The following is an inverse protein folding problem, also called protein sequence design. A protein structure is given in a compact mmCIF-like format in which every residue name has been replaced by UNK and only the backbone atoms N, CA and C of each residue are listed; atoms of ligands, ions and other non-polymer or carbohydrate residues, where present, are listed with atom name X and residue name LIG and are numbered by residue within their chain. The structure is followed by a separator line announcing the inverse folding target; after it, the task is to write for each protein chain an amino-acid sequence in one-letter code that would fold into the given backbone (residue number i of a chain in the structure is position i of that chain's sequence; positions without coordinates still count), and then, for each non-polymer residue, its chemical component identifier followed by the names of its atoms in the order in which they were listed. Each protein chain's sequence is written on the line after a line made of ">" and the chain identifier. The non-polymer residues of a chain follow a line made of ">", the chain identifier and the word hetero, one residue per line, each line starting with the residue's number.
data_IF_899727915717
#
_entry.id   IF_899727915717
#
_cell.length_a   1.000
_cell.length_b   1.000
_cell.length_c   1.000
_cell.angle_alpha   90.00
_cell.angle_beta   90.00
_cell.angle_gamma   90.00
#
_symmetry.space_group_name_H-M   'P 1'
#
loop_
_entity.id
_entity.type
_entity.pdbx_description
1 polymer ?
#
# COMPACT_ATOMS: atom_id res chain seq x y z
N UNK A 1 -3.19 43.12 -19.93
CA UNK A 1 -4.05 41.48 -19.56
C UNK A 1 -3.77 40.73 -20.36
N UNK A 2 -3.84 40.33 -21.91
CA UNK A 2 -2.61 39.48 -22.34
C UNK A 2 -1.82 38.67 -22.05
N UNK A 3 -0.53 39.77 -21.45
CA UNK A 3 1.12 39.76 -21.41
C UNK A 3 1.17 38.51 -19.84
N UNK A 4 0.16 39.30 -19.09
CA UNK A 4 -0.16 38.45 -17.70
C UNK A 4 -0.49 37.02 -17.53
N UNK A 5 -1.43 36.47 -18.73
CA UNK A 5 -1.87 35.80 -19.06
C UNK A 5 -0.88 34.61 -19.72
N UNK A 6 -0.47 35.43 -20.77
CA UNK A 6 0.95 34.45 -21.15
C UNK A 6 1.93 33.53 -20.46
N UNK A 7 2.52 34.87 -19.37
CA UNK A 7 3.21 34.63 -18.28
C UNK A 7 2.79 33.82 -17.70
N UNK A 8 1.66 33.31 -16.66
CA UNK A 8 0.91 32.93 -16.30
C UNK A 8 0.85 31.12 -16.37
N UNK A 9 0.61 31.44 -17.72
CA UNK A 9 0.72 29.86 -18.90
C UNK A 9 2.10 29.27 -19.04
N UNK A 10 2.97 29.83 -19.17
CA UNK A 10 4.49 29.70 -19.60
C UNK A 10 4.24 29.26 -18.13
N UNK A 11 4.59 29.88 -17.21
CA UNK A 11 5.24 29.38 -15.59
C UNK A 11 4.20 27.85 -14.89
N UNK A 12 3.24 28.01 -15.40
CA UNK A 12 2.54 26.36 -15.52
C UNK A 12 2.61 25.38 -16.07
N UNK A 13 3.16 25.98 -17.28
CA UNK A 13 3.68 24.74 -18.25
C UNK A 13 4.98 24.28 -18.06
N UNK A 14 5.91 25.15 -17.16
CA UNK A 14 7.33 24.67 -16.77
C UNK A 14 7.29 23.97 -15.46
N UNK A 15 6.18 24.21 -14.95
CA UNK A 15 6.36 23.49 -13.20
C UNK A 15 5.46 22.07 -13.62
N UNK A 16 4.77 21.87 -14.79
CA UNK A 16 4.03 20.44 -14.57
C UNK A 16 4.76 19.45 -15.49
N UNK A 17 5.87 20.18 -16.17
CA UNK A 17 6.71 19.45 -17.05
C UNK A 17 7.80 18.03 -16.00
N UNK A 18 8.34 18.63 -14.72
CA UNK A 18 8.84 17.79 -13.87
C UNK A 18 8.50 16.79 -13.20
N UNK A 19 7.02 17.09 -13.02
CA UNK A 19 5.99 16.49 -12.07
C UNK A 19 5.36 15.16 -13.04
N UNK A 20 5.18 15.30 -14.25
CA UNK A 20 4.72 14.22 -15.23
C UNK A 20 6.01 13.38 -15.76
N UNK A 21 6.99 14.18 -15.77
CA UNK A 21 8.20 13.38 -15.81
C UNK A 21 8.87 12.09 -14.71
N UNK A 22 8.81 12.56 -13.30
CA UNK A 22 8.27 11.74 -12.17
C UNK A 22 7.30 11.03 -12.38
N UNK A 23 6.20 10.92 -12.61
CA UNK A 23 5.22 10.19 -12.60
C UNK A 23 5.32 9.03 -13.84
N UNK A 24 6.26 9.15 -14.95
CA UNK A 24 6.29 8.48 -15.92
C UNK A 24 7.84 7.61 -15.35
N UNK A 25 8.71 8.08 -14.95
CA UNK A 25 9.74 7.07 -14.42
C UNK A 25 9.23 6.09 -13.49
N UNK A 26 8.36 6.72 -12.33
CA UNK A 26 7.45 5.55 -11.02
C UNK A 26 6.93 4.66 -11.74
N UNK A 27 6.20 5.20 -12.77
CA UNK A 27 5.06 4.07 -13.64
C UNK A 27 6.62 3.03 -14.01
N UNK A 28 7.29 3.33 -15.20
CA UNK A 28 8.12 2.34 -15.70
C UNK A 28 8.92 1.63 -14.61
N UNK A 29 9.59 1.95 -13.49
CA UNK A 29 9.85 1.54 -12.55
C UNK A 29 8.80 0.18 -12.11
N UNK A 30 7.97 1.08 -11.57
CA UNK A 30 6.77 -0.43 -11.07
C UNK A 30 6.44 -1.11 -12.09
N UNK A 31 6.79 -0.99 -13.18
CA UNK A 31 6.91 -2.11 -14.25
C UNK A 31 7.57 -3.00 -14.61
N UNK A 32 8.58 -3.04 -13.75
CA UNK A 32 10.22 -3.35 -14.19
C UNK A 32 10.33 -4.47 -13.47
N UNK A 33 10.90 -5.74 -13.28
CA UNK A 33 11.08 -6.57 -13.35
C UNK A 33 12.49 -6.79 -12.46
N UNK A 34 12.62 -7.88 -11.10
CA UNK A 34 14.22 -8.16 -10.20
C UNK A 34 13.75 -7.34 -8.90
N UNK A 35 14.55 -6.47 -8.76
CA UNK A 35 14.59 -5.54 -7.88
C UNK A 35 15.36 -4.49 -7.94
N UNK A 36 14.08 -3.34 -8.40
CA UNK A 36 14.75 -1.81 -8.87
C UNK A 36 14.59 -1.19 -7.68
N UNK A 37 15.54 -0.06 -7.96
CA UNK A 37 16.02 1.03 -6.67
C UNK A 37 14.97 1.89 -6.98
N UNK A 38 13.59 2.20 -5.88
CA UNK A 38 13.32 2.53 -6.01
C UNK A 38 12.93 4.26 -5.51
N UNK A 39 13.46 5.28 -6.00
CA UNK A 39 13.76 6.86 -5.40
C UNK A 39 13.22 6.72 -4.44
N UNK A 40 13.47 7.53 -2.64
CA UNK A 40 12.83 7.56 -1.80
C UNK A 40 12.09 6.54 -1.24
N UNK A 41 12.36 5.05 -1.71
CA UNK A 41 11.86 3.69 -0.85
C UNK A 41 13.39 3.38 -0.47
N UNK A 42 13.38 2.75 1.09
CA UNK A 42 14.43 1.73 0.85
C UNK A 42 13.62 0.41 0.80
N UNK A 43 13.71 -0.39 -0.16
CA UNK A 43 13.31 -1.50 -0.10
C UNK A 43 14.41 -2.97 0.09
N UNK A 44 13.98 -3.66 0.72
CA UNK A 44 14.70 -4.90 1.23
C UNK A 44 13.46 -6.11 0.55
N UNK A 45 14.22 -6.28 -0.31
CA UNK A 45 13.98 -7.81 -1.38
C UNK A 45 13.90 -8.83 -0.72
N UNK A 46 12.98 -9.82 -0.23
CA UNK A 46 13.29 -11.20 0.04
C UNK A 46 12.16 -11.79 -1.11
N UNK A 47 11.53 -11.84 -1.71
CA UNK A 47 11.13 -12.17 -3.64
C UNK A 47 11.31 -10.85 -4.52
N UNK A 48 12.81 -11.07 -5.43
CA UNK A 48 12.29 -10.15 -6.69
C UNK A 48 10.91 -10.32 -7.34
N UNK A 49 10.46 -9.25 -7.65
CA UNK A 49 9.42 -9.17 -8.80
C UNK A 49 9.53 -10.07 -10.32
N UNK A 50 8.71 -10.51 -10.71
CA UNK A 50 8.60 -11.07 -11.70
C UNK A 50 7.73 -10.16 -12.69
N UNK A 51 7.91 -10.41 -13.96
CA UNK A 51 7.08 -9.87 -15.48
C UNK A 51 5.58 -9.67 -14.48
N UNK A 52 5.53 -8.29 -14.82
CA UNK A 52 3.38 -8.14 -14.18
C UNK A 52 2.47 -8.41 -15.17
N UNK A 53 2.78 -8.99 -15.94
CA UNK A 53 1.74 -9.48 -17.26
C UNK A 53 1.33 -11.41 -16.64
N UNK A 54 2.31 -11.61 -15.26
CA UNK A 54 2.34 -13.01 -14.76
C UNK A 54 2.03 -12.53 -13.47
N UNK A 55 1.68 -11.76 -13.11
CA UNK A 55 1.40 -11.50 -11.61
C UNK A 55 0.12 -11.83 -11.31
N UNK A 56 -0.37 -12.33 -10.10
CA UNK A 56 -1.73 -12.83 -9.83
C UNK A 56 -2.65 -11.11 -10.44
N UNK A 57 -3.69 -11.68 -10.00
CA UNK A 57 -4.46 -9.99 -10.95
C UNK A 57 -4.91 -9.42 -9.70
N UNK A 58 -4.38 -8.45 -9.47
CA UNK A 58 -4.89 -7.56 -7.92
C UNK A 58 -5.15 -6.83 -8.33
N UNK A 59 -6.10 -6.55 -7.69
CA UNK A 59 -7.51 -5.14 -8.29
C UNK A 59 -7.54 -4.42 -6.80
N UNK A 60 -7.09 -4.93 -5.40
CA UNK A 60 -7.72 -3.88 -4.53
C UNK A 60 -5.93 -3.55 -3.38
N UNK A 61 -6.22 -2.80 -2.81
CA UNK A 61 -5.08 -2.88 -1.86
C UNK A 61 -5.83 -2.91 -0.39
N UNK A 62 -5.00 -3.65 0.36
CA UNK A 62 -5.46 -3.44 1.96
C UNK A 62 -4.57 -3.72 2.45
N UNK A 63 -4.82 -1.88 3.07
CA UNK A 63 -3.56 -1.60 4.64
C UNK A 63 -3.56 -1.73 5.90
N UNK A 64 -3.01 -2.36 6.51
CA UNK A 64 -2.90 -3.09 7.99
C UNK A 64 -1.94 -2.14 8.51
N UNK A 65 -2.17 -2.58 10.26
CA UNK A 65 -1.29 -1.83 11.13
C UNK A 65 -1.39 -2.42 12.05
N UNK A 66 -0.03 -3.06 12.62
CA UNK A 66 -0.07 -4.32 13.48
C UNK A 66 0.43 -3.60 15.05
N UNK A 67 -0.09 -4.36 16.16
CA UNK A 67 0.72 -3.74 17.57
C UNK A 67 1.89 -5.04 17.43
N UNK A 68 2.57 -4.82 16.62
CA UNK A 68 4.14 -5.30 16.86
C UNK A 68 5.19 -4.13 17.26
N UNK A 69 5.83 -4.71 18.32
CA UNK A 69 7.10 -3.96 18.45
C UNK A 69 8.03 -3.43 17.43
N UNK A 70 9.10 -2.55 17.33
CA UNK A 70 9.51 -2.25 16.23
C UNK A 70 10.57 -3.57 15.71
N UNK A 71 10.67 -3.97 14.55
CA UNK A 71 11.39 -5.51 14.22
C UNK A 71 10.57 -6.17 14.28
N UNK A 72 9.61 -6.06 14.28
CA UNK A 72 8.29 -6.83 13.90
C UNK A 72 7.83 -7.16 12.53
N UNK A 73 7.96 -5.94 11.75
CA UNK A 73 7.76 -5.97 9.82
C UNK A 73 8.74 -7.01 9.63
N UNK A 74 10.47 -6.85 9.42
CA UNK A 74 11.42 -7.73 9.83
C UNK A 74 11.03 -8.89 9.65
N UNK A 75 10.68 -9.40 11.17
CA UNK A 75 10.46 -10.47 11.25
C UNK A 75 9.52 -11.59 10.54
N UNK A 76 8.10 -10.61 10.61
CA UNK A 76 6.75 -10.88 9.53
C UNK A 76 7.60 -11.40 8.11
N UNK A 77 8.06 -10.39 7.72
CA UNK A 77 8.50 -10.68 5.98
C UNK A 77 9.32 -12.20 5.93
N UNK A 78 10.26 -12.08 6.82
CA UNK A 78 10.79 -13.07 6.99
C UNK A 78 10.04 -14.39 6.96
N UNK A 79 9.45 -14.61 8.08
CA UNK A 79 8.51 -15.82 8.51
C UNK A 79 7.35 -15.90 6.69
N UNK A 80 6.94 -14.69 6.40
CA UNK A 80 6.24 -15.02 5.01
C UNK A 80 6.98 -15.43 3.98
N UNK A 81 8.12 -14.73 3.91
CA UNK A 81 8.86 -15.60 2.55
C UNK A 81 9.42 -16.81 2.56
N UNK A 82 9.50 -17.07 3.83
CA UNK A 82 9.45 -19.05 4.17
C UNK A 82 8.37 -19.55 3.78
N UNK A 83 6.92 -19.54 3.99
CA UNK A 83 5.90 -19.78 3.51
C UNK A 83 5.02 -18.90 3.39
N UNK A 84 5.19 -18.33 1.49
CA UNK A 84 4.09 -17.56 1.04
C UNK A 84 2.75 -17.13 1.48
N UNK A 85 2.08 -18.53 1.41
CA UNK A 85 0.63 -18.91 1.71
C UNK A 85 -0.28 -19.05 3.21
N UNK A 86 0.91 -18.54 3.81
CA UNK A 86 0.56 -18.08 5.89
C UNK A 86 -0.08 -17.05 5.44
N UNK A 87 -0.81 -16.99 6.28
CA UNK A 87 -1.67 -16.21 7.48
C UNK A 87 -0.30 -14.06 7.47
N UNK A 88 -0.77 -13.44 6.98
CA UNK A 88 0.18 -12.34 6.72
C UNK A 88 -0.09 -11.51 5.57
N UNK A 89 0.66 -10.94 5.51
CA UNK A 89 1.15 -9.89 3.82
C UNK A 89 1.62 -9.96 3.26
N UNK A 90 1.62 -9.52 1.55
CA UNK A 90 2.31 -9.22 0.40
C UNK A 90 4.27 -8.42 0.95
N UNK A 91 3.77 -7.21 1.54
CA UNK A 91 4.12 -5.95 1.63
C UNK A 91 4.67 -5.73 3.14
N UNK A 92 5.60 -5.38 3.61
CA UNK A 92 5.73 -5.25 5.27
C UNK A 92 6.61 -3.54 5.01
N UNK A 93 5.80 -2.93 6.18
CA UNK A 93 6.62 -1.43 6.42
C UNK A 93 7.01 -1.23 7.92
N UNK A 94 8.40 -1.28 8.05
CA UNK A 94 9.03 -1.10 9.52
C UNK A 94 8.70 0.64 9.79
N UNK A 95 8.92 0.48 11.34
CA UNK A 95 8.67 1.98 11.85
C UNK A 95 9.78 2.99 11.21
N UNK A 96 10.47 2.92 11.29
CA UNK A 96 11.87 3.70 10.36
C UNK A 96 11.84 3.58 8.95
N UNK A 97 10.33 3.08 8.13
CA UNK A 97 9.91 3.11 6.79
C UNK A 97 10.69 2.37 6.01
N UNK A 98 11.82 1.43 6.57
CA UNK A 98 11.95 0.52 5.64
C UNK A 98 10.49 -0.40 4.98
N UNK A 99 10.31 -0.77 3.52
CA UNK A 99 9.65 -1.74 3.08
C UNK A 99 10.28 -3.17 2.66
N UNK A 100 9.85 -4.07 3.28
CA UNK A 100 10.22 -5.60 2.81
C UNK A 100 9.62 -6.15 1.80
N UNK A 101 9.62 -6.67 0.76
CA UNK A 101 9.04 -7.42 -0.41
C UNK A 101 9.19 -8.86 0.07
N UNK A 102 7.93 -9.18 0.83
CA UNK A 102 8.07 -10.69 1.26
C UNK A 102 7.62 -11.68 0.22
N UNK A 103 6.77 -11.45 -0.77
CA UNK A 103 6.19 -13.09 -1.61
C UNK A 103 6.44 -12.35 -2.82
N UNK A 104 6.61 -13.02 -3.80
CA UNK A 104 6.31 -12.93 -5.21
C UNK A 104 5.06 -12.70 -5.66
N UNK A 105 4.61 -11.73 -6.48
CA UNK A 105 3.55 -11.31 -6.65
C UNK A 105 2.76 -12.31 -7.43
N UNK A 106 2.89 -13.24 -7.81
CA UNK A 106 2.21 -14.37 -8.63
C UNK A 106 1.35 -15.36 -7.42
N UNK A 107 2.18 -15.27 -5.98
CA UNK A 107 1.49 -16.11 -4.80
C UNK A 107 0.87 -14.99 -3.68
N UNK A 108 -0.45 -15.85 -3.41
CA UNK A 108 -1.35 -15.16 -2.58
C UNK A 108 -1.14 -15.38 -1.23
N UNK A 109 -1.16 -14.18 -0.37
CA UNK A 109 -1.13 -14.47 1.66
C UNK A 109 -2.52 -14.86 1.91
N UNK A 110 -2.63 -14.83 2.93
CA UNK A 110 -3.97 -14.89 3.57
C UNK A 110 -4.02 -13.61 4.73
N UNK A 111 -4.59 -12.69 4.36
CA UNK A 111 -3.91 -11.71 5.47
C UNK A 111 -5.98 -10.94 5.65
N UNK A 112 -6.37 -11.41 4.58
CA UNK A 112 -7.43 -11.33 4.83
C UNK A 112 -8.79 -12.57 5.59
N UNK A 113 -7.62 -13.84 5.37
CA UNK A 113 -9.05 -14.90 5.97
C UNK A 113 -9.39 -14.93 7.41
N UNK A 114 -11.12 -14.87 6.92
CA UNK A 114 -11.85 -14.61 7.81
C UNK A 114 -12.28 -13.17 8.34
N UNK A 115 -12.00 -12.39 7.42
CA UNK A 115 -12.28 -10.50 7.19
C UNK A 115 -13.15 -10.59 6.31
N UNK A 116 -14.18 -11.36 6.05
CA UNK A 116 -15.36 -11.01 5.16
C UNK A 116 -16.60 -11.70 5.62
N UNK A 117 -16.74 -10.80 6.92
CA UNK A 117 -18.36 -10.80 7.98
C UNK A 117 -19.26 -10.06 6.94
N UNK A 118 -20.35 -10.54 7.01
CA UNK A 118 -21.59 -9.49 6.92
C UNK A 118 -21.84 -8.50 7.79
N UNK A 119 -20.24 -7.54 8.42
CA UNK A 119 -20.65 -6.85 9.42
C UNK A 119 -21.39 -5.32 9.22
N UNK A 120 -22.34 -5.25 8.74
CA UNK A 120 -22.75 -4.32 8.08
C UNK A 120 -23.63 -3.32 9.64
N UNK A 121 -23.95 -3.91 10.41
CA UNK A 121 -23.99 -3.14 11.71
C UNK A 121 -23.15 -2.65 12.26
N UNK A 122 -21.79 -2.92 12.06
CA UNK A 122 -21.21 -1.63 12.88
C UNK A 122 -19.87 -1.11 11.11
N UNK A 123 -20.22 -1.44 10.85
CA UNK A 123 -19.70 -0.85 9.06
C UNK A 123 -20.59 -0.82 7.83
N UNK A 124 -21.41 0.05 7.21
CA UNK A 124 -21.50 -0.31 5.88
C UNK A 124 -20.00 -0.94 4.72
N UNK A 125 -20.47 -2.35 5.01
CA UNK A 125 -18.99 -2.78 4.17
C UNK A 125 -20.48 -3.45 2.76
N UNK A 126 -21.64 -3.12 2.55
CA UNK A 126 -22.15 -3.53 1.20
C UNK A 126 -21.31 -3.90 0.05
N UNK A 127 -20.61 -2.29 -0.23
CA UNK A 127 -19.73 -2.64 -1.72
C UNK A 127 -18.57 -3.26 -1.39
N UNK A 128 -17.74 -3.68 -0.33
CA UNK A 128 -16.87 -4.56 -0.25
C UNK A 128 -16.93 -6.05 0.35
N UNK A 129 -18.28 -6.74 0.75
CA UNK A 129 -18.26 -7.68 1.29
C UNK A 129 -18.32 -8.68 0.37
N UNK A 130 -17.43 -9.64 0.32
CA UNK A 130 -17.20 -10.57 -0.99
C UNK A 130 -16.78 -9.87 -2.48
N UNK A 131 -16.31 -8.82 -2.24
CA UNK A 131 -15.90 -8.09 -3.41
C UNK A 131 -14.19 -7.60 -3.07
N UNK A 132 -14.05 -7.18 -1.96
CA UNK A 132 -12.65 -7.12 -1.82
C UNK A 132 -12.10 -8.66 -0.46
N UNK A 133 -11.79 -9.02 -1.24
CA UNK A 133 -10.87 -10.32 -0.46
C UNK A 133 -9.37 -10.90 -0.53
N UNK A 134 -8.53 -11.93 -0.44
CA UNK A 134 -7.41 -12.14 -0.28
C UNK A 134 -7.03 -12.40 -1.42
N UNK A 135 -7.88 -12.97 -2.55
CA UNK A 135 -7.64 -13.61 -3.83
C UNK A 135 -8.00 -12.30 -4.81
N UNK A 136 -7.76 -11.12 -3.97
CA UNK A 136 -7.78 -10.11 -5.18
C UNK A 136 -7.31 -8.45 -4.35
N UNK A 137 -6.78 -8.86 -3.37
CA UNK A 137 -5.85 -7.33 -2.71
C UNK A 137 -4.80 -7.88 -2.18
N UNK A 138 -4.03 -7.37 -2.30
CA UNK A 138 -2.59 -6.87 -1.57
C UNK A 138 -2.38 -6.51 -0.47
N UNK A 139 -2.44 -7.59 0.61
CA UNK A 139 -1.57 -6.72 2.13
C UNK A 139 -1.10 -6.14 1.99
N UNK A 140 -0.74 -4.58 2.66
CA UNK A 140 0.55 -4.01 3.07
C UNK A 140 0.42 -4.04 5.11
N UNK A 141 1.15 -4.14 4.99
CA UNK A 141 1.38 -4.47 6.85
C UNK A 141 2.62 -3.09 7.61
N UNK A 142 2.10 -2.07 8.14
CA UNK A 142 2.40 -1.55 9.04
C UNK A 142 2.94 -2.23 10.24
N UNK A 143 4.03 -1.84 10.61
CA UNK A 143 4.20 -2.31 12.22
C UNK A 143 4.33 -1.43 13.34
N UNK A 144 3.70 -1.60 14.23
CA UNK A 144 3.65 -0.41 15.79
C UNK A 144 2.52 -0.08 16.05
N UNK A 145 2.94 0.84 16.84
CA UNK A 145 1.74 1.51 17.94
C UNK A 145 1.46 0.20 19.07
N UNK A 146 2.22 -0.73 19.08
CA UNK A 146 2.82 -1.43 20.45
C UNK A 146 3.48 -0.53 21.46
N UNK A 147 2.86 -0.34 22.98
CA UNK A 147 1.12 -0.56 23.34
C UNK A 147 0.34 -0.07 23.13
N UNK A 148 0.09 1.13 22.43
CA UNK A 148 -1.09 2.39 22.11
C UNK A 148 -1.24 2.14 20.98
N UNK A 149 -2.76 1.49 20.80
CA UNK A 149 -3.29 1.21 19.12
C UNK A 149 -3.97 2.61 18.99
N UNK A 150 -3.96 3.36 19.50
CA UNK A 150 -4.16 5.28 18.98
C UNK A 150 -3.02 5.47 18.47
N UNK A 151 -1.68 5.27 18.71
CA UNK A 151 -0.48 5.77 17.72
C UNK A 151 -1.10 5.68 16.54
N UNK A 152 -0.40 6.19 15.00
CA UNK A 152 -0.64 6.36 13.86
C UNK A 152 0.80 6.01 13.09
N UNK A 153 0.73 6.16 12.11
CA UNK A 153 1.90 5.50 11.74
C UNK A 153 3.19 6.95 12.14
N UNK A 154 4.60 6.72 11.80
CA UNK A 154 5.38 7.53 11.98
C UNK A 154 5.47 8.13 11.08
N UNK A 155 6.43 9.16 11.01
CA UNK A 155 6.82 9.92 9.76
C UNK A 155 7.39 9.63 8.46
N UNK A 156 8.53 8.44 9.08
CA UNK A 156 8.83 8.04 7.87
C UNK A 156 8.14 6.81 7.31
N UNK A 157 7.60 5.88 7.89
CA UNK A 157 6.31 5.31 7.42
C UNK A 157 4.82 6.00 6.32
N UNK A 158 4.98 6.91 6.76
CA UNK A 158 4.17 7.76 5.84
C UNK A 158 4.86 8.48 4.52
N UNK A 159 5.80 8.87 4.71
CA UNK A 159 6.92 9.10 3.66
C UNK A 159 7.07 7.96 2.85
N UNK A 160 7.49 6.40 3.63
CA UNK A 160 7.49 5.82 2.40
C UNK A 160 5.90 5.35 1.68
N UNK A 161 5.41 5.27 2.41
CA UNK A 161 3.55 4.66 2.01
C UNK A 161 3.19 5.66 0.52
N UNK A 162 3.52 6.83 0.57
CA UNK A 162 2.98 8.03 -0.15
C UNK A 162 3.84 7.47 -1.38
N UNK A 163 4.73 6.77 -1.18
CA UNK A 163 5.38 6.50 -2.38
C UNK A 163 5.05 5.03 -3.11
N UNK A 164 5.30 4.16 -2.18
CA UNK A 164 4.31 2.97 -2.06
C UNK A 164 3.40 2.35 -2.55
N UNK A 165 2.60 3.58 -2.29
CA UNK A 165 0.94 3.50 -2.91
C UNK A 165 1.27 3.59 -3.85
N UNK A 166 1.66 4.39 -4.53
CA UNK A 166 1.90 4.68 -5.85
C UNK A 166 2.28 4.14 -6.80
N UNK A 167 3.12 3.14 -6.74
CA UNK A 167 3.73 2.26 -6.80
C UNK A 167 3.29 0.73 -6.88
N UNK A 168 2.47 0.21 -6.39
CA UNK A 168 1.66 -0.83 -6.25
C UNK A 168 0.51 -0.28 -6.76
N UNK A 169 -0.28 0.69 -7.04
CA UNK A 169 -0.95 1.14 -8.12
C UNK A 169 -0.45 1.28 -9.44
N UNK A 170 0.37 1.66 -9.77
CA UNK A 170 1.36 1.85 -11.25
C UNK A 170 1.70 0.06 -11.76
N UNK A 171 1.82 -0.57 -10.90
CA UNK A 171 2.13 -1.68 -11.11
C UNK A 171 1.10 -2.48 -11.42
N UNK A 172 0.09 -2.25 -10.82
CA UNK A 172 -1.08 -3.65 -11.04
C UNK A 172 -2.14 -3.05 -11.70
N UNK A 173 -2.02 -1.44 -11.86
CA UNK A 173 -3.57 -0.76 -12.48
C UNK A 173 -4.64 -0.85 -11.54
N UNK A 174 -3.95 -0.30 -10.04
CA UNK A 174 -4.72 -0.27 -9.22
C UNK A 174 -5.68 0.80 -9.03
N UNK A 175 -6.85 1.45 -8.90
CA UNK A 175 -7.55 2.41 -8.69
C UNK A 175 -7.39 3.32 -7.75
N UNK A 176 -7.26 4.25 -7.06
CA UNK A 176 -7.12 5.10 -5.95
C UNK A 176 -8.11 5.03 -5.04
N UNK A 177 -9.42 5.09 -5.12
CA UNK A 177 -10.83 4.24 -4.39
C UNK A 177 -10.55 2.72 -4.32
N UNK A 178 -9.78 2.35 -4.83
CA UNK A 178 -9.80 0.60 -4.66
C UNK A 178 -8.59 0.16 -3.14
N UNK A 179 -7.98 1.30 -2.55
CA UNK A 179 -7.22 1.06 -1.23
C UNK A 179 -7.92 1.33 -0.40
N UNK A 180 -8.10 0.12 0.54
CA UNK A 180 -9.24 0.28 1.44
C UNK A 180 -7.93 -0.02 2.84
N UNK A 181 -8.19 0.76 3.84
CA UNK A 181 -8.04 0.16 5.17
C UNK A 181 -8.71 -1.26 5.63
N UNK A 182 -8.08 -1.89 6.22
CA UNK A 182 -8.85 -3.51 6.56
C UNK A 182 -10.11 -3.57 7.61
N UNK A 183 -10.30 -2.20 8.67
CA UNK A 183 -11.54 -1.88 8.96
C UNK A 183 -12.29 -1.08 8.54
N UNK A 184 -12.12 -1.27 7.31
CA UNK A 184 -13.12 -0.82 6.47
C UNK A 184 -14.36 -1.49 5.26
N UNK A 185 -13.84 -2.83 5.61
CA UNK A 185 -14.13 -4.41 5.25
C UNK A 185 -14.63 -5.37 6.25
N UNK A 186 -13.72 -5.07 7.33
CA UNK A 186 -14.17 -6.38 8.65
C UNK A 186 -14.10 -5.23 9.71
N UNK A 187 -14.83 -4.94 10.27
CA UNK A 187 -15.10 -4.12 11.42
C UNK A 187 -14.57 -5.25 12.78
N UNK A 188 -13.63 -4.83 13.15
CA UNK A 188 -13.08 -5.38 14.42
C UNK A 188 -13.15 -4.89 16.05
N UNK A 189 -13.26 -3.50 15.99
CA UNK A 189 -13.51 -3.13 17.34
C UNK A 189 -13.78 -1.31 16.62
N UNK A 190 -14.41 -0.84 17.71
CA UNK A 190 -14.59 0.54 17.69
C UNK A 190 -13.35 1.61 17.83
N UNK A 191 -12.54 1.15 19.05
CA UNK A 191 -11.70 1.89 19.68
C UNK A 191 -10.42 1.97 18.77
N UNK A 192 -10.28 1.02 17.51
CA UNK A 192 -8.91 1.00 16.65
C UNK A 192 -9.57 0.66 15.44
N UNK A 193 -8.79 1.28 14.65
CA UNK A 193 -8.69 1.04 13.32
C UNK A 193 -7.67 0.85 12.26
N UNK A 194 -7.21 -0.81 12.28
CA UNK A 194 -6.64 -1.06 11.26
C UNK A 194 -6.34 -0.37 9.76
N UNK A 195 -5.33 0.66 10.03
CA UNK A 195 -5.22 1.11 8.63
C UNK A 195 -5.78 2.05 8.06
N UNK A 196 -6.72 2.72 8.61
CA UNK A 196 -7.60 3.87 8.95
C UNK A 196 -6.83 4.94 8.19
N UNK A 197 -6.20 5.34 9.12
CA UNK A 197 -5.06 6.76 8.95
C UNK A 197 -4.11 6.58 7.45
N UNK A 198 -4.07 5.43 7.09
CA UNK A 198 -3.02 5.16 5.86
C UNK A 198 -3.60 5.16 4.27
N UNK A 199 -4.96 4.25 4.61
CA UNK A 199 -6.01 4.23 3.74
C UNK A 199 -6.38 5.81 3.25
N UNK A 200 -6.84 6.65 4.33
CA UNK A 200 -7.51 7.85 4.15
C UNK A 200 -6.18 8.65 3.48
N UNK A 201 -5.07 8.82 3.91
CA UNK A 201 -3.99 9.46 2.99
C UNK A 201 -3.95 8.93 2.10
N UNK A 202 -3.55 7.68 1.57
CA UNK A 202 -3.54 7.31 -0.16
C UNK A 202 -4.07 7.82 -0.61
N UNK A 203 -6.08 7.80 -0.19
CA UNK A 203 -6.97 8.31 -1.29
C UNK A 203 -6.94 9.57 -0.78
N UNK A 204 -6.24 10.63 -0.09
CA UNK A 204 -6.27 12.09 -0.24
C UNK A 204 -5.16 12.69 -0.93
N UNK A 205 -4.06 11.80 -0.85
CA UNK A 205 -3.03 12.54 -1.92
C UNK A 205 -2.93 12.37 -3.37
N UNK A 206 -4.28 11.74 -3.79
CA UNK A 206 -3.61 11.60 -5.39
C UNK A 206 -2.60 10.97 -6.07
N UNK A 207 -3.33 11.14 -7.17
CA UNK A 207 -1.82 10.79 -8.26
C UNK A 207 -1.16 12.21 -7.90
#
# INVERSE_FOLDING_TARGET
>A
MMIARLLAAILAALLLTPALAADAELEKLARSTGTPDIPGLTIVWLAPWGDVANAHPWRNIIVHQTEGPSGSARIGANEQSKNPTRRGVMVWVETDGTVYWSVADNLVPTHTDGANRNDNKYIDNSGTYHQVVRDNSIGVEFAGNYPDVTIGPTAAQVAAWRILVQVLRARYGIALDHVYAHNWIDFKDARYCEGCWLATLARTWGE
#
